data_IF_731763171354
#
_entry.id   IF_731763171354
#
_cell.length_a   1.000
_cell.length_b   1.000
_cell.length_c   1.000
_cell.angle_alpha   90.00
_cell.angle_beta   90.00
_cell.angle_gamma   90.00
#
_symmetry.space_group_name_H-M   'P 1'
#
loop_
_entity.id
_entity.type
_entity.pdbx_description
1 polymer ?
#
# COMPACT_ATOMS: atom_id res chain seq x y z
N UNK A 1 6.50 16.01 41.01
CA UNK A 1 6.34 14.84 39.77
C UNK A 1 6.44 15.37 38.93
N UNK A 2 6.94 15.23 37.72
CA UNK A 2 7.22 15.86 36.53
C UNK A 2 6.54 14.79 35.69
N UNK A 3 5.55 15.26 34.96
CA UNK A 3 5.26 14.87 34.02
C UNK A 3 5.55 15.12 32.74
N UNK A 4 6.56 14.21 32.18
CA UNK A 4 7.19 14.18 30.69
C UNK A 4 6.42 13.87 30.16
N UNK A 5 5.56 14.37 29.31
CA UNK A 5 5.23 14.43 28.43
C UNK A 5 5.92 12.96 27.13
N UNK A 6 5.72 12.06 26.38
CA UNK A 6 6.28 11.04 25.74
C UNK A 6 6.47 12.02 24.83
N UNK A 7 7.83 11.95 24.76
CA UNK A 7 8.66 12.41 23.13
C UNK A 7 7.68 12.15 22.19
N UNK A 8 7.33 12.44 21.39
CA UNK A 8 6.83 12.19 19.85
C UNK A 8 8.10 11.52 19.12
N UNK A 9 8.46 10.20 19.05
CA UNK A 9 9.76 10.11 18.60
C UNK A 9 9.44 9.91 16.85
N UNK A 10 10.29 10.26 16.43
CA UNK A 10 10.27 10.34 14.63
C UNK A 10 9.98 9.17 14.11
N UNK A 11 9.57 8.92 13.45
CA UNK A 11 9.04 8.09 12.40
C UNK A 11 10.13 7.12 12.04
N UNK A 12 10.54 6.33 12.06
CA UNK A 12 11.54 4.90 11.18
C UNK A 12 10.72 5.02 9.57
N UNK A 13 12.22 5.25 8.85
CA UNK A 13 11.70 4.77 7.61
C UNK A 13 13.58 4.52 7.00
N UNK A 14 12.86 3.37 5.79
CA UNK A 14 13.93 2.56 5.41
C UNK A 14 13.38 2.70 3.68
N UNK A 15 14.18 2.15 2.98
CA UNK A 15 14.06 2.27 1.60
C UNK A 15 14.83 1.04 0.65
N UNK A 16 14.42 0.37 0.09
CA UNK A 16 14.68 -0.76 -0.03
C UNK A 16 14.41 -1.24 -1.59
N UNK A 17 15.00 -1.77 -2.51
CA UNK A 17 15.29 -2.36 -3.80
C UNK A 17 14.20 -3.79 -3.96
N UNK A 18 13.28 -3.08 -5.23
CA UNK A 18 12.40 -4.18 -5.37
C UNK A 18 12.43 -4.65 -7.08
N UNK A 19 12.02 -5.44 -7.46
CA UNK A 19 11.36 -6.07 -8.32
C UNK A 19 10.50 -4.88 -9.55
N UNK A 20 10.06 -4.18 -8.76
CA UNK A 20 9.16 -2.73 -9.00
C UNK A 20 9.94 -1.36 -9.15
N UNK A 21 10.84 -1.56 -8.55
CA UNK A 21 12.11 -0.10 -8.38
C UNK A 21 12.08 -0.31 -6.98
N UNK A 22 12.83 1.35 -6.30
CA UNK A 22 12.86 1.58 -4.66
C UNK A 22 11.39 1.42 -4.34
N UNK A 23 11.10 0.85 -2.88
CA UNK A 23 9.95 1.45 -2.17
C UNK A 23 10.43 1.99 -1.20
N UNK A 24 9.51 2.72 -0.58
CA UNK A 24 10.24 3.36 1.05
C UNK A 24 9.49 2.89 1.86
N UNK A 25 9.37 2.68 2.93
CA UNK A 25 8.40 2.24 4.32
C UNK A 25 9.05 3.43 5.58
N UNK A 26 7.75 3.76 5.97
CA UNK A 26 7.78 5.06 6.85
C UNK A 26 7.03 4.06 8.24
N UNK A 27 7.36 3.91 9.33
CA UNK A 27 6.77 3.37 10.22
C UNK A 27 6.86 3.78 11.90
N UNK A 28 6.03 4.19 13.01
CA UNK A 28 5.94 4.55 14.10
C UNK A 28 5.96 3.37 15.06
N UNK A 29 5.88 3.95 16.60
CA UNK A 29 5.49 2.88 17.44
C UNK A 29 4.10 2.12 17.28
N UNK A 30 3.30 2.79 16.67
CA UNK A 30 2.03 2.66 16.21
C UNK A 30 1.63 1.55 15.40
N UNK A 31 2.98 1.26 14.54
CA UNK A 31 2.88 0.57 13.38
C UNK A 31 3.09 1.40 11.86
N UNK A 32 3.18 0.70 10.98
CA UNK A 32 3.19 0.80 9.31
C UNK A 32 2.53 2.25 9.11
N UNK A 33 3.38 3.33 8.79
CA UNK A 33 2.64 4.49 8.50
C UNK A 33 2.21 4.85 7.18
N UNK A 34 3.43 4.64 6.59
CA UNK A 34 3.37 5.45 4.67
C UNK A 34 4.24 4.00 3.93
N UNK A 35 3.63 3.69 2.88
CA UNK A 35 4.47 2.74 2.08
C UNK A 35 4.52 3.92 0.93
N UNK A 36 5.81 4.38 0.03
CA UNK A 36 6.40 4.86 -0.99
C UNK A 36 6.49 4.16 -2.48
N UNK A 37 6.01 4.33 -3.47
CA UNK A 37 6.03 3.92 -4.38
C UNK A 37 7.18 4.19 -5.18
N UNK A 38 7.55 3.33 -6.31
CA UNK A 38 9.06 3.95 -7.15
C UNK A 38 8.75 5.24 -7.36
N UNK A 39 9.72 6.43 -7.62
CA UNK A 39 9.60 7.76 -8.04
C UNK A 39 9.48 8.53 -6.68
N UNK A 40 8.90 8.35 -5.61
CA UNK A 40 8.52 8.60 -4.54
C UNK A 40 9.66 8.51 -3.13
N UNK A 41 9.67 7.16 -3.13
CA UNK A 41 11.02 6.54 -2.20
C UNK A 41 12.19 7.26 -2.28
N UNK A 42 12.42 7.75 -3.33
CA UNK A 42 13.58 8.10 -3.51
C UNK A 42 14.19 9.56 -2.71
N UNK A 43 12.85 10.42 -2.26
CA UNK A 43 12.82 11.46 -1.90
C UNK A 43 13.12 11.55 0.13
N UNK A 44 12.60 10.08 0.53
CA UNK A 44 12.48 9.89 1.88
C UNK A 44 13.98 10.03 2.74
N UNK A 45 14.23 10.32 3.58
CA UNK A 45 15.47 10.41 4.38
C UNK A 45 15.38 9.06 5.33
N UNK A 46 16.36 8.10 4.98
CA UNK A 46 16.49 6.67 5.48
C UNK A 46 16.62 7.55 7.25
N UNK A 47 15.84 7.14 8.05
CA UNK A 47 16.04 8.02 9.36
C UNK A 47 15.92 6.63 10.27
N UNK A 48 16.43 6.32 11.39
CA UNK A 48 15.77 5.32 12.69
C UNK A 48 17.22 5.17 13.57
N UNK A 49 16.83 5.31 14.68
CA UNK A 49 17.35 4.83 15.99
C UNK A 49 16.62 3.16 16.05
N UNK A 50 17.71 2.62 16.60
CA UNK A 50 16.88 1.53 16.77
C UNK A 50 16.02 1.25 17.94
N UNK A 51 14.65 0.46 17.52
CA UNK A 51 14.05 0.93 18.58
C UNK A 51 12.52 0.27 17.67
N UNK A 52 11.28 0.11 18.12
CA UNK A 52 10.32 -0.39 17.70
C UNK A 52 9.75 -0.01 16.29
N UNK A 53 9.87 1.48 16.43
CA UNK A 53 9.44 1.62 14.62
C UNK A 53 10.69 1.12 13.51
N UNK A 54 11.88 1.53 13.97
CA UNK A 54 12.84 0.74 13.35
C UNK A 54 12.44 -0.85 13.19
N UNK A 55 12.32 -1.67 13.87
CA UNK A 55 11.96 -3.09 13.78
C UNK A 55 10.80 -3.50 13.45
N UNK A 56 9.42 -2.53 13.30
CA UNK A 56 8.44 -2.64 12.20
C UNK A 56 8.45 -2.11 11.03
N UNK A 57 9.81 -1.02 10.67
CA UNK A 57 10.02 -1.17 9.48
C UNK A 57 10.23 -1.86 8.67
N UNK A 58 11.63 -2.71 9.16
CA UNK A 58 12.60 -4.05 8.60
C UNK A 58 11.23 -4.68 8.40
N UNK A 59 10.43 -5.28 9.92
CA UNK A 59 9.61 -6.27 9.27
C UNK A 59 8.45 -5.91 8.01
N UNK A 60 8.15 -4.86 7.75
CA UNK A 60 7.07 -4.13 6.58
C UNK A 60 8.50 -4.45 5.56
N UNK A 61 9.27 -4.31 5.36
CA UNK A 61 10.25 -4.65 3.86
C UNK A 61 10.62 -5.83 3.83
N UNK A 62 10.73 -6.70 4.99
CA UNK A 62 11.05 -8.17 4.94
C UNK A 62 9.27 -8.60 4.06
N UNK A 63 8.29 -8.15 4.45
CA UNK A 63 7.32 -9.29 3.61
C UNK A 63 6.96 -7.98 2.20
N UNK A 64 7.03 -6.56 2.16
CA UNK A 64 6.97 -6.02 1.39
C UNK A 64 7.79 -6.93 -0.22
N UNK A 65 8.89 -6.86 0.76
CA UNK A 65 9.72 -8.12 -0.75
C UNK A 65 9.48 -8.99 -1.13
N UNK A 66 8.81 -9.84 0.03
CA UNK A 66 8.54 -11.33 -0.57
C UNK A 66 6.85 -11.10 -1.13
N UNK A 67 6.35 -10.39 -0.77
CA UNK A 67 5.00 -10.15 -1.95
C UNK A 67 5.43 -9.99 -2.78
N UNK A 68 6.05 -9.14 -3.48
CA UNK A 68 6.53 -9.18 -4.64
C UNK A 68 7.43 -9.39 -5.52
N UNK A 69 8.28 -10.53 -5.20
CA UNK A 69 8.71 -12.09 -5.22
C UNK A 69 7.57 -12.80 -5.72
N UNK A 70 6.35 -12.59 -5.43
CA UNK A 70 5.16 -13.28 -5.00
C UNK A 70 5.45 -15.07 -4.24
N UNK A 71 6.26 -14.42 -3.48
CA UNK A 71 6.33 -15.22 -1.99
C UNK A 71 5.99 -15.58 -0.85
N UNK A 72 4.85 -14.32 -1.04
CA UNK A 72 3.77 -14.29 0.08
C UNK A 72 2.61 -13.55 -0.18
N UNK A 73 1.39 -13.85 -0.13
CA UNK A 73 0.13 -12.93 -0.33
C UNK A 73 -0.88 -12.31 0.45
N UNK A 74 -0.62 -12.34 1.94
CA UNK A 74 -0.74 -11.63 2.86
C UNK A 74 0.29 -11.08 4.09
N UNK A 75 -0.33 -9.86 4.41
CA UNK A 75 0.43 -9.11 5.34
C UNK A 75 0.01 -9.44 6.65
N UNK A 76 1.05 -9.56 7.37
CA UNK A 76 0.66 -9.32 9.25
C UNK A 76 1.73 -8.16 10.16
N UNK A 77 0.79 -7.09 9.43
CA UNK A 77 1.37 -5.75 9.99
C UNK A 77 0.37 -4.86 10.67
N UNK A 78 0.95 -4.45 11.41
CA UNK A 78 0.23 -3.43 13.05
C UNK A 78 0.42 -2.10 11.81
N UNK A 79 -0.93 -1.48 11.38
CA UNK A 79 -1.07 0.37 10.91
C UNK A 79 -1.72 0.95 11.55
N UNK A 80 -0.09 1.74 11.52
CA UNK A 80 -0.88 3.49 12.48
C UNK A 80 -1.63 4.25 11.22
N UNK A 81 -2.75 4.41 11.38
CA UNK A 81 -3.82 5.33 10.79
C UNK A 81 -4.16 6.73 11.41
N UNK A 82 -3.20 7.02 12.20
CA UNK A 82 -3.58 8.57 12.51
C UNK A 82 -3.48 9.42 11.77
N UNK A 83 -2.91 9.48 10.56
CA UNK A 83 -2.92 10.76 9.72
C UNK A 83 -4.13 10.49 8.91
N UNK A 84 -5.53 9.10 8.71
CA UNK A 84 -6.38 8.76 8.14
C UNK A 84 -7.86 8.81 8.70
N UNK A 85 -8.95 9.64 7.90
CA UNK A 85 -10.02 10.14 8.64
C UNK A 85 -10.68 9.12 8.55
N UNK A 86 -11.57 8.87 9.72
CA UNK A 86 -12.45 7.51 10.06
C UNK A 86 -12.95 7.20 8.90
N UNK A 87 -13.51 7.74 7.77
CA UNK A 87 -14.68 7.48 6.86
C UNK A 87 -13.20 6.41 5.87
N UNK A 88 -12.10 6.86 5.51
CA UNK A 88 -11.07 6.64 4.63
C UNK A 88 -10.64 5.41 5.18
N UNK A 89 -10.25 5.14 6.18
CA UNK A 89 -9.93 4.03 6.99
C UNK A 89 -10.55 2.92 7.17
N UNK A 90 -12.32 3.18 7.01
CA UNK A 90 -13.30 2.15 6.92
C UNK A 90 -13.37 1.88 5.76
N UNK A 91 -13.42 2.68 4.19
CA UNK A 91 -12.69 2.16 2.87
C UNK A 91 -11.62 1.25 2.30
N UNK A 92 -10.83 2.19 3.40
CA UNK A 92 -9.73 0.86 3.11
C UNK A 92 -9.40 -0.50 3.88
N UNK A 93 -10.23 -0.44 5.24
CA UNK A 93 -10.38 -1.48 5.78
C UNK A 93 -11.08 -2.79 5.05
N UNK A 94 -12.23 -1.81 4.37
CA UNK A 94 -13.27 -2.73 3.83
C UNK A 94 -12.52 -3.30 2.45
N UNK A 95 -11.49 -2.33 1.95
CA UNK A 95 -11.01 -2.81 0.70
C UNK A 95 -10.03 -4.27 0.76
N UNK A 96 -9.43 -3.82 2.00
CA UNK A 96 -8.47 -5.54 2.27
C UNK A 96 -9.18 -6.43 2.73
N UNK A 97 -10.66 -6.66 2.81
CA UNK A 97 -11.78 -7.75 2.92
C UNK A 97 -12.76 -8.30 1.94
N UNK A 98 -12.65 -6.90 0.41
CA UNK A 98 -13.07 -7.36 -0.13
C UNK A 98 -12.73 -7.95 -1.70
N UNK A 99 -11.08 -7.21 -1.19
CA UNK A 99 -10.06 -7.56 -2.68
C UNK A 99 -8.69 -8.15 -1.91
N UNK A 100 -8.94 -9.51 -1.53
CA UNK A 100 -7.66 -10.24 -0.90
C UNK A 100 -6.79 -10.68 -2.89
N UNK A 101 -6.20 -11.33 -2.19
CA UNK A 101 -5.09 -11.62 -3.05
C UNK A 101 -5.50 -12.59 -4.42
N UNK A 102 -5.17 -12.21 -5.62
CA UNK A 102 -6.01 -12.54 -6.80
C UNK A 102 -7.56 -12.17 -7.24
N UNK A 103 -7.85 -11.04 -6.13
CA UNK A 103 -9.22 -10.64 -6.54
C UNK A 103 -9.39 -8.98 -6.62
N UNK A 104 -10.49 -8.40 -7.64
CA UNK A 104 -10.68 -7.23 -7.23
C UNK A 104 -12.03 -7.02 -7.45
N UNK A 105 -11.93 -5.93 -7.27
CA UNK A 105 -13.34 -4.99 -6.70
C UNK A 105 -13.26 -3.82 -7.90
N UNK A 106 -14.69 -3.39 -7.77
CA UNK A 106 -14.84 -2.77 -8.70
C UNK A 106 -15.10 -1.19 -7.87
N UNK A 107 -14.72 0.07 -8.53
CA UNK A 107 -14.93 1.51 -7.48
C UNK A 107 -15.98 1.40 -7.14
N UNK A 108 -17.45 1.61 -7.67
CA UNK A 108 -19.15 1.48 -7.72
C UNK A 108 -19.17 0.00 -6.57
N UNK A 109 -18.54 -0.91 -6.46
CA UNK A 109 -18.73 -2.09 -5.62
C UNK A 109 -18.46 -1.68 -4.33
N UNK A 110 -17.17 -1.31 -4.17
CA UNK A 110 -16.46 -0.49 -2.92
C UNK A 110 -17.10 0.44 -2.56
N UNK A 111 -17.75 1.15 -3.60
CA UNK A 111 -18.69 2.39 -2.75
C UNK A 111 -20.08 1.75 -2.10
N UNK A 112 -20.69 0.66 -2.98
CA UNK A 112 -21.60 0.33 -2.04
C UNK A 112 -21.85 -0.67 -0.75
N UNK A 113 -20.08 -0.94 -0.35
CA UNK A 113 -19.87 -1.26 0.65
C UNK A 113 -19.79 -0.61 1.59
N UNK A 114 -19.28 0.33 1.07
CA UNK A 114 -19.11 1.36 2.12
C UNK A 114 -19.70 2.56 2.31
N UNK A 115 -21.28 2.74 1.68
CA UNK A 115 -21.64 3.74 1.80
C UNK A 115 -21.50 4.98 1.55
N UNK A 116 -20.47 5.09 0.60
CA UNK A 116 -20.01 6.02 -0.28
C UNK A 116 -20.77 5.81 -2.03
N UNK A 117 -21.46 6.92 -2.39
CA UNK A 117 -22.47 6.79 -3.52
C UNK A 117 -21.65 7.09 -4.84
N UNK A 118 -20.39 7.78 -4.61
CA UNK A 118 -20.26 8.17 -6.03
C UNK A 118 -19.00 7.27 -6.06
N UNK A 119 -18.46 6.51 -7.27
CA UNK A 119 -17.40 6.07 -7.25
C UNK A 119 -16.49 6.93 -7.73
N UNK A 120 -16.67 7.85 -8.00
CA UNK A 120 -15.22 8.82 -8.19
C UNK A 120 -14.90 9.51 -6.63
N UNK A 121 -15.02 9.60 -5.55
CA UNK A 121 -14.94 9.51 -4.25
C UNK A 121 -14.22 9.00 -4.09
N UNK A 122 -14.60 7.43 -3.93
CA UNK A 122 -13.56 5.83 -3.83
C UNK A 122 -12.49 6.62 -4.74
N UNK A 123 -12.27 7.15 -6.17
CA UNK A 123 -11.39 7.10 -6.75
C UNK A 123 -10.32 7.79 -6.35
N UNK A 124 -10.35 9.15 -5.39
CA UNK A 124 -10.07 10.19 -4.71
C UNK A 124 -8.99 9.60 -3.60
N UNK A 125 -10.37 8.28 -2.69
CA UNK A 125 -9.73 8.31 -1.36
C UNK A 125 -8.44 7.05 -1.93
N UNK A 126 -9.00 5.98 -3.30
CA UNK A 126 -7.69 5.02 -3.51
C UNK A 126 -6.41 6.12 -4.13
N UNK A 127 -6.39 6.93 -4.45
CA UNK A 127 -5.52 7.71 -5.13
C UNK A 127 -4.28 8.59 -3.42
N UNK A 128 -5.47 8.65 -2.73
CA UNK A 128 -4.79 9.04 -1.45
C UNK A 128 -4.44 7.95 -0.09
N UNK A 129 -4.49 6.52 -0.43
CA UNK A 129 -4.29 5.25 0.01
C UNK A 129 -2.49 5.19 0.93
N UNK A 130 -2.44 5.74 2.12
CA UNK A 130 -1.14 5.73 2.57
C UNK A 130 0.04 4.67 2.24
N UNK A 131 -0.70 3.60 2.31
CA UNK A 131 -0.53 1.95 2.34
C UNK A 131 -0.60 1.44 1.24
N UNK A 132 0.18 1.89 0.18
CA UNK A 132 0.13 1.24 -1.21
C UNK A 132 0.39 -0.14 -0.99
N UNK A 133 0.21 -1.39 -1.70
CA UNK A 133 0.33 -2.89 -1.65
C UNK A 133 -0.02 -3.72 -0.21
N UNK A 134 0.06 -3.12 0.71
CA UNK A 134 -0.43 -3.41 2.25
C UNK A 134 -2.34 -3.51 1.91
N UNK A 135 -2.20 -2.12 1.73
CA UNK A 135 -3.76 -2.01 1.50
C UNK A 135 -3.95 -1.93 0.14
N UNK A 136 -4.73 -2.55 -0.71
CA UNK A 136 -4.38 -3.73 -2.14
C UNK A 136 -5.29 -2.03 -2.87
N UNK A 137 -4.80 -0.93 -3.22
CA UNK A 137 -5.61 -0.12 -4.15
C UNK A 137 -5.45 -0.17 -5.55
N UNK A 138 -4.59 -1.34 -6.01
CA UNK A 138 -4.14 -1.38 -7.36
C UNK A 138 -5.15 -2.74 -7.77
N UNK A 139 -6.57 -3.47 -6.54
CA UNK A 139 -6.84 -4.23 -7.00
C UNK A 139 -8.54 -3.24 -7.01
N UNK A 140 -8.49 -2.27 -6.99
CA UNK A 140 -9.77 -1.23 -7.37
C UNK A 140 -9.48 -1.01 -8.83
N UNK A 141 -10.86 -1.87 -9.79
CA UNK A 141 -10.63 -1.44 -11.36
C UNK A 141 -11.99 -1.03 -11.64
N UNK A 142 -11.82 -0.16 -12.52
CA UNK A 142 -13.32 0.37 -12.92
C UNK A 142 -14.29 -1.07 -13.76
N UNK A 143 -15.50 -0.64 -13.89
CA UNK A 143 -16.49 -1.71 -14.49
C UNK A 143 -16.19 -2.37 -16.12
N UNK A 144 -15.23 -1.10 -16.82
CA UNK A 144 -14.78 -1.41 -18.58
C UNK A 144 -13.33 -1.72 -18.87
N UNK A 145 -12.64 -1.32 -17.33
CA UNK A 145 -10.90 -1.63 -17.73
C UNK A 145 -10.25 -1.33 -15.86
N UNK A 146 -9.08 -1.21 -16.21
CA UNK A 146 -8.03 -0.99 -15.00
C UNK A 146 -8.52 -0.23 -14.22
N UNK A 147 -9.25 1.08 -14.70
CA UNK A 147 -9.06 2.50 -13.76
C UNK A 147 -7.66 2.82 -13.36
N UNK A 148 -7.92 4.00 -12.88
CA UNK A 148 -6.83 4.77 -12.44
C UNK A 148 -5.60 4.31 -11.52
N UNK A 149 -5.09 4.71 -11.16
CA UNK A 149 -3.74 3.83 -10.09
C UNK A 149 -2.47 5.00 -9.80
N UNK A 150 -2.22 5.50 -8.39
CA UNK A 150 -1.56 6.86 -8.44
C UNK A 150 -0.05 6.47 -8.46
N UNK A 151 0.43 4.73 -8.98
CA UNK A 151 2.03 4.54 -9.04
C UNK A 151 2.05 4.05 -11.40
N UNK A 152 0.53 4.72 -11.66
CA UNK A 152 0.77 4.52 -12.51
C UNK A 152 0.40 3.40 -13.38
N UNK A 153 -0.43 2.82 -14.32
CA UNK A 153 -1.26 1.58 -15.17
C UNK A 153 -0.38 0.77 -15.45
N UNK A 154 1.28 0.91 -15.68
CA UNK A 154 2.14 -0.09 -15.74
C UNK A 154 2.34 -0.74 -14.63
N UNK A 155 3.00 -0.08 -13.38
CA UNK A 155 2.88 -0.91 -12.24
C UNK A 155 2.18 -1.37 -11.56
N UNK A 156 0.35 -0.86 -11.80
CA UNK A 156 -0.79 -1.81 -11.66
C UNK A 156 -1.13 -2.90 -12.36
N UNK A 157 -0.40 -2.92 -13.43
CA UNK A 157 -0.67 -4.51 -14.33
C UNK A 157 0.21 -5.54 -14.35
N UNK A 158 1.46 -4.64 -14.21
CA UNK A 158 2.46 -5.53 -13.18
C UNK A 158 1.90 -6.30 -11.98
N UNK A 159 1.71 -5.41 -10.86
CA UNK A 159 0.98 -6.19 -9.56
C UNK A 159 0.02 -6.99 -9.82
N UNK A 160 -1.19 -6.76 -10.88
CA UNK A 160 -2.13 -7.58 -11.31
C UNK A 160 -1.80 -8.99 -12.19
N UNK A 161 -0.74 -8.66 -12.45
CA UNK A 161 0.04 -10.00 -13.11
C UNK A 161 0.70 -10.46 -12.37
N UNK A 162 1.02 -10.22 -11.24
CA UNK A 162 1.93 -10.84 -10.07
C UNK A 162 1.11 -11.63 -8.98
N UNK A 163 -0.07 -10.99 -9.25
CA UNK A 163 -1.39 -11.94 -8.31
C UNK A 163 -2.27 -12.71 -9.08
N UNK A 164 -1.79 -12.88 -11.17
CA UNK A 164 -2.50 -14.09 -11.26
C UNK A 164 -3.61 -13.50 -12.11
N UNK A 165 -4.18 -12.17 -11.84
CA UNK A 165 -5.89 -11.39 -11.99
C UNK A 165 -5.36 -11.41 -13.76
N UNK A 166 -4.33 -10.92 -13.98
CA UNK A 166 -4.26 -10.61 -15.78
C UNK A 166 -2.69 -12.03 -16.27
N UNK A 167 -2.85 -12.43 -17.32
CA UNK A 167 -2.14 -13.02 -17.87
C UNK A 167 -0.76 -12.11 -17.99
N UNK A 168 0.25 -12.59 -17.78
CA UNK A 168 1.81 -12.02 -17.78
C UNK A 168 2.23 -11.52 -19.54
N UNK A 169 2.61 -10.47 -19.34
CA UNK A 169 2.67 -9.53 -20.78
C UNK A 169 4.09 -10.76 -21.48
N UNK A 170 3.47 -11.10 -22.69
CA UNK A 170 4.61 -11.88 -23.46
C UNK A 170 5.48 -10.66 -24.20
N UNK A 171 6.58 -10.91 -23.60
CA UNK A 171 7.42 -10.02 -24.37
C UNK A 171 8.12 -10.50 -25.84
N UNK A 172 7.44 -9.67 -26.65
CA UNK A 172 7.52 -9.67 -28.25
C UNK A 172 8.67 -9.30 -28.36
N UNK A 173 9.29 -8.39 -27.55
CA UNK A 173 10.56 -7.98 -27.90
C UNK A 173 12.02 -8.50 -27.94
N UNK A 174 11.86 -9.55 -27.73
CA UNK A 174 13.08 -10.61 -27.99
C UNK A 174 13.37 -11.73 -28.88
N UNK A 175 13.92 -10.57 -30.00
CA UNK A 175 14.34 -10.93 -31.46
C UNK A 175 15.20 -10.14 -31.62
#
# INVERSE_FOLDING_TARGET
MTNVAPRARSPASIVLETTIGAIGVEATDEGVRRVHLPGDAARIPVTGDAGPASDTADAAAVQLRDYLRGERETFDLTLDWSDVDQLHRRVLETLCDAAPFGVTVTYGELGRRTGVDDPRDIGVMMSRNPLPLVVPCHRVVAADGLGGYGGGLDLKRRLLELEGILPPRLDLDGA
#
